data_IF_591202473879
#
_entry.id   IF_591202473879
#
_cell.length_a   1.000
_cell.length_b   1.000
_cell.length_c   1.000
_cell.angle_alpha   90.00
_cell.angle_beta   90.00
_cell.angle_gamma   90.00
#
_symmetry.space_group_name_H-M   'P 1'
#
loop_
_entity.id
_entity.type
_entity.pdbx_description
1 polymer ?
#
# COMPACT_ATOMS: atom_id res chain seq x y z
N UNK A 1 -7.48 -14.02 -31.42
CA UNK A 1 -7.22 -13.55 -29.75
C UNK A 1 -8.07 -12.25 -29.64
N UNK A 2 -8.92 -12.25 -29.31
CA UNK A 2 -9.76 -11.05 -28.81
C UNK A 2 -8.98 -10.12 -27.61
N UNK A 3 -9.70 -8.63 -27.52
CA UNK A 3 -9.49 -7.79 -26.24
C UNK A 3 -10.10 -8.55 -25.12
N UNK A 4 -11.01 -9.61 -24.51
CA UNK A 4 -11.84 -9.60 -23.77
C UNK A 4 -10.86 -11.18 -23.68
N UNK A 5 -10.52 -12.14 -24.52
CA UNK A 5 -9.76 -12.82 -23.96
C UNK A 5 -8.26 -12.34 -23.49
N UNK A 6 -7.83 -11.73 -23.92
CA UNK A 6 -6.31 -10.99 -23.12
C UNK A 6 -6.69 -10.36 -21.75
N UNK A 7 -7.97 -9.57 -21.53
CA UNK A 7 -8.12 -9.02 -20.46
C UNK A 7 -8.67 -10.14 -19.50
N UNK A 8 -9.20 -10.90 -19.84
CA UNK A 8 -9.73 -12.05 -18.75
C UNK A 8 -8.38 -12.68 -18.41
N UNK A 9 -7.55 -13.28 -19.06
CA UNK A 9 -6.34 -14.09 -18.92
C UNK A 9 -4.81 -13.54 -18.27
N UNK A 10 -5.36 -11.66 -18.58
CA UNK A 10 -4.49 -10.79 -17.53
C UNK A 10 -5.16 -10.85 -16.22
N UNK A 11 -6.24 -11.15 -16.28
CA UNK A 11 -7.16 -10.48 -14.63
C UNK A 11 -6.88 -12.60 -13.99
N UNK A 12 -6.85 -13.35 -14.73
CA UNK A 12 -6.20 -14.69 -13.89
C UNK A 12 -4.93 -14.73 -13.84
N UNK A 13 -3.92 -14.16 -14.18
CA UNK A 13 -2.71 -13.70 -13.95
C UNK A 13 -2.32 -13.62 -12.81
N UNK A 14 -3.30 -12.29 -12.81
CA UNK A 14 -3.32 -11.20 -11.37
C UNK A 14 -3.68 -11.98 -10.14
N UNK A 15 -4.73 -12.85 -10.52
CA UNK A 15 -4.97 -13.58 -9.20
C UNK A 15 -4.33 -14.57 -8.75
N UNK A 16 -4.00 -15.54 -9.63
CA UNK A 16 -2.95 -16.36 -9.53
C UNK A 16 -1.86 -15.64 -8.58
N UNK A 17 -0.98 -15.00 -9.03
CA UNK A 17 -0.23 -14.54 -8.70
C UNK A 17 -0.03 -14.01 -7.40
N UNK A 18 -0.98 -13.03 -7.23
CA UNK A 18 -1.37 -12.47 -6.00
C UNK A 18 -1.61 -13.97 -5.01
N UNK A 19 -2.40 -15.23 -5.06
CA UNK A 19 -2.19 -16.64 -4.57
C UNK A 19 -0.99 -16.77 -4.23
N UNK A 20 -0.01 -17.20 -5.36
CA UNK A 20 1.39 -17.52 -5.00
C UNK A 20 2.21 -16.74 -4.52
N UNK A 21 1.93 -15.55 -4.10
CA UNK A 21 2.49 -14.44 -3.35
C UNK A 21 1.92 -14.69 -1.74
N UNK A 22 0.85 -14.86 -1.93
CA UNK A 22 0.71 -15.07 -0.11
C UNK A 22 0.55 -16.14 0.03
N UNK A 23 0.86 -17.68 -0.09
CA UNK A 23 1.14 -19.10 -0.31
C UNK A 23 2.21 -19.01 -0.18
N UNK A 24 3.39 -18.40 -0.56
CA UNK A 24 4.89 -18.08 -0.57
C UNK A 24 5.25 -17.61 0.46
N UNK A 25 4.94 -16.44 1.04
CA UNK A 25 5.17 -15.38 1.84
C UNK A 25 5.28 -15.17 2.66
N UNK A 26 3.54 -15.44 3.35
CA UNK A 26 3.38 -15.29 4.62
C UNK A 26 2.82 -16.97 5.20
N UNK A 27 3.63 -16.90 6.11
CA UNK A 27 3.32 -17.92 7.08
C UNK A 27 2.26 -18.29 7.57
N UNK A 28 1.25 -18.38 7.00
CA UNK A 28 -0.52 -18.51 6.90
C UNK A 28 -0.27 -19.70 7.42
N UNK A 29 -1.02 -20.28 8.61
CA UNK A 29 -1.22 -21.57 9.06
C UNK A 29 -2.53 -21.93 8.58
N UNK A 30 -2.25 -23.19 8.31
CA UNK A 30 -3.25 -23.55 7.67
C UNK A 30 -4.56 -24.35 8.15
N UNK A 31 -4.01 -24.45 9.63
CA UNK A 31 -4.89 -24.91 10.50
C UNK A 31 -6.22 -23.57 11.32
N UNK A 32 -5.69 -22.43 11.04
CA UNK A 32 -6.61 -21.39 11.13
C UNK A 32 -7.89 -21.14 10.53
N UNK A 33 -8.81 -21.24 11.37
CA UNK A 33 -10.15 -21.36 10.53
C UNK A 33 -10.65 -20.40 9.95
N UNK A 34 -9.79 -19.11 9.18
CA UNK A 34 -9.86 -17.83 8.60
C UNK A 34 -9.13 -16.46 8.68
N UNK A 35 -8.19 -16.59 8.03
CA UNK A 35 -7.28 -15.49 7.26
C UNK A 35 -8.12 -14.18 7.04
N UNK A 36 -8.08 -13.46 7.41
CA UNK A 36 -8.53 -12.19 6.32
C UNK A 36 -7.84 -11.34 5.63
N UNK A 37 -8.59 -11.13 4.43
CA UNK A 37 -7.41 -10.28 3.39
C UNK A 37 -8.30 -8.82 3.33
N UNK A 38 -7.21 -7.83 3.18
CA UNK A 38 -8.10 -6.65 3.11
C UNK A 38 -7.81 -5.94 1.87
N UNK A 39 -8.56 -5.81 0.82
CA UNK A 39 -8.51 -5.31 -0.64
C UNK A 39 -8.90 -3.83 -0.70
N UNK A 40 -7.93 -2.83 -1.24
CA UNK A 40 -8.22 -1.79 -1.67
C UNK A 40 -7.41 -1.24 -2.50
N UNK A 41 -7.74 0.21 -3.06
CA UNK A 41 -7.32 0.50 -4.73
C UNK A 41 -7.90 0.24 -5.71
N UNK A 42 -8.06 0.56 -6.63
CA UNK A 42 -8.44 0.55 -7.95
C UNK A 42 -9.07 -1.13 -8.41
N UNK A 43 -8.22 -1.91 -8.00
CA UNK A 43 -8.68 -3.06 -7.80
C UNK A 43 -9.53 -3.95 -7.93
N UNK A 44 -9.98 -3.15 -6.32
CA UNK A 44 -10.78 -3.53 -5.05
C UNK A 44 -12.48 -3.60 -6.03
N UNK A 45 -12.05 -2.53 -7.18
CA UNK A 45 -13.67 -2.58 -7.61
C UNK A 45 -13.79 -3.62 -8.71
N UNK A 46 -13.03 -4.29 -9.54
CA UNK A 46 -13.03 -5.27 -10.27
C UNK A 46 -13.68 -6.66 -9.65
N UNK A 47 -15.15 -6.71 -9.57
CA UNK A 47 -15.62 -7.70 -9.37
C UNK A 47 -15.10 -8.91 -9.79
N UNK A 48 -15.46 -8.80 -10.65
CA UNK A 48 -14.20 -10.71 -11.67
C UNK A 48 -12.87 -10.83 -10.56
N UNK A 49 -12.06 -10.08 -10.64
CA UNK A 49 -10.71 -10.05 -10.00
C UNK A 49 -11.14 -10.61 -8.51
N UNK A 50 -12.20 -10.04 -7.85
CA UNK A 50 -12.45 -10.54 -6.14
C UNK A 50 -12.85 -11.37 -6.13
N UNK A 51 -13.77 -12.27 -7.03
CA UNK A 51 -14.36 -13.37 -7.52
C UNK A 51 -13.43 -14.25 -7.90
N UNK A 52 -12.28 -13.91 -8.50
CA UNK A 52 -11.33 -15.22 -8.85
C UNK A 52 -10.02 -15.57 -7.36
N UNK A 53 -9.90 -14.13 -6.98
CA UNK A 53 -9.49 -14.44 -5.66
C UNK A 53 -9.65 -15.19 -4.69
N UNK A 54 -11.30 -14.79 -4.47
CA UNK A 54 -12.11 -15.76 -3.10
C UNK A 54 -12.18 -17.40 -3.78
N UNK A 55 -11.76 -17.59 -5.05
CA UNK A 55 -12.28 -19.23 -5.33
C UNK A 55 -10.88 -20.25 -5.50
N UNK A 56 -9.84 -19.14 -5.79
CA UNK A 56 -8.02 -19.41 -5.46
C UNK A 56 -7.80 -19.69 -4.19
N UNK A 57 -8.54 -18.90 -3.28
CA UNK A 57 -8.07 -18.62 -1.97
C UNK A 57 -9.29 -19.18 -0.84
N UNK A 58 -9.95 -19.98 -0.96
CA UNK A 58 -10.95 -20.50 -0.03
C UNK A 58 -11.08 -20.52 1.25
N UNK A 59 -9.74 -20.57 2.00
CA UNK A 59 -9.52 -20.38 3.50
C UNK A 59 -9.19 -18.74 3.84
N UNK A 60 -9.30 -18.09 2.90
CA UNK A 60 -9.58 -16.28 3.12
C UNK A 60 -10.81 -15.45 3.37
N UNK A 61 -10.94 -14.86 4.10
CA UNK A 61 -12.22 -14.18 3.95
C UNK A 61 -11.72 -12.55 3.38
N UNK A 62 -12.28 -12.67 2.46
CA UNK A 62 -12.01 -11.14 1.29
C UNK A 62 -12.88 -10.00 2.05
N UNK A 63 -12.33 -9.16 2.50
CA UNK A 63 -12.86 -7.50 2.95
C UNK A 63 -12.13 -6.57 2.26
N UNK A 64 -13.27 -5.69 1.47
CA UNK A 64 -12.79 -4.14 1.11
C UNK A 64 -12.80 -3.51 2.14
N UNK A 65 -11.80 -2.64 2.21
CA UNK A 65 -10.82 -1.38 3.31
C UNK A 65 -11.96 -0.66 3.65
N UNK A 66 -13.44 -0.39 2.98
CA UNK A 66 -14.19 0.19 3.56
C UNK A 66 -15.02 -0.56 4.73
N UNK A 67 -14.98 -1.43 4.87
CA UNK A 67 -15.21 -2.66 6.16
C UNK A 67 -14.91 -1.71 7.32
N UNK A 68 -13.53 -1.50 7.02
CA UNK A 68 -12.89 -1.29 8.04
C UNK A 68 -12.75 0.54 8.42
N UNK A 69 -13.38 1.33 7.93
CA UNK A 69 -13.66 2.68 7.56
C UNK A 69 -12.42 3.39 6.79
N UNK A 70 -12.04 2.77 6.40
CA UNK A 70 -10.46 3.35 5.34
C UNK A 70 -11.18 3.30 3.73
N UNK A 71 -11.81 4.54 3.03
CA UNK A 71 -12.20 4.15 1.50
C UNK A 71 -11.21 3.40 0.86
N UNK A 72 -11.67 2.67 -0.55
CA UNK A 72 -11.09 1.73 -0.67
C UNK A 72 -10.09 2.81 -2.10
N UNK A 73 -10.35 3.71 -2.12
CA UNK A 73 -9.50 4.96 -3.20
C UNK A 73 -8.77 5.49 -2.43
N UNK A 74 -8.64 5.92 -1.29
CA UNK A 74 -8.03 6.99 0.20
C UNK A 74 -6.63 5.79 -0.02
N UNK A 75 -6.64 4.83 0.31
CA UNK A 75 -4.87 4.34 0.64
C UNK A 75 -3.77 5.17 -0.18
N UNK A 76 -3.78 4.96 -1.06
CA UNK A 76 -2.50 6.13 -1.86
C UNK A 76 -2.15 7.49 -0.90
N UNK A 77 -3.81 8.31 -0.87
CA UNK A 77 -3.56 9.53 -1.12
C UNK A 77 -3.00 9.36 0.71
N UNK A 78 -3.09 8.24 1.40
CA UNK A 78 -3.19 8.56 3.11
C UNK A 78 -1.66 8.00 3.41
N UNK A 79 -1.23 7.40 2.78
CA UNK A 79 0.42 7.38 2.34
C UNK A 79 1.19 8.24 1.94
N UNK A 80 1.27 9.14 0.77
CA UNK A 80 1.55 9.80 0.87
C UNK A 80 1.49 11.10 1.78
N UNK A 81 0.24 11.39 2.69
CA UNK A 81 0.42 12.24 3.58
C UNK A 81 1.09 12.08 4.28
N UNK A 82 1.43 10.66 5.07
CA UNK A 82 1.95 10.46 5.83
C UNK A 82 3.41 10.29 6.01
N UNK A 83 3.78 9.78 4.76
CA UNK A 83 4.98 10.14 4.07
C UNK A 83 5.75 11.53 4.07
N UNK A 84 4.67 12.43 3.54
CA UNK A 84 4.79 13.98 3.31
C UNK A 84 5.06 14.47 4.88
N UNK A 85 4.02 13.99 5.90
CA UNK A 85 4.43 14.28 7.22
C UNK A 85 5.89 14.10 7.59
N UNK A 86 6.07 12.72 7.46
CA UNK A 86 7.41 12.11 7.82
C UNK A 86 8.51 12.82 7.17
N UNK A 87 8.61 13.52 6.20
CA UNK A 87 9.17 14.32 5.73
C UNK A 87 9.50 15.71 6.39
N UNK A 88 8.99 16.28 6.38
CA UNK A 88 8.92 17.46 7.11
C UNK A 88 9.52 17.26 8.30
N UNK A 89 8.96 16.59 9.34
CA UNK A 89 9.25 15.97 10.85
C UNK A 89 10.63 15.33 10.86
N UNK A 90 11.55 15.25 9.48
CA UNK A 90 12.95 15.09 9.70
C UNK A 90 12.71 13.14 9.70
N UNK A 91 11.68 12.53 9.82
CA UNK A 91 11.99 11.22 10.17
C UNK A 91 11.68 10.51 8.81
N UNK A 92 12.54 9.10 8.69
CA UNK A 92 12.46 8.64 7.99
C UNK A 92 11.31 7.94 7.49
N UNK A 93 10.94 7.42 6.42
CA UNK A 93 9.68 7.37 5.76
C UNK A 93 10.05 5.51 5.29
N UNK A 94 11.17 4.84 4.94
CA UNK A 94 11.53 3.82 4.63
C UNK A 94 11.58 3.03 5.75
N UNK A 95 10.96 1.64 5.54
CA UNK A 95 11.25 0.37 5.89
C UNK A 95 12.48 -0.45 5.78
N UNK A 96 13.99 -0.51 5.65
CA UNK A 96 15.10 -0.88 4.81
C UNK A 96 14.60 -2.76 5.12
N UNK A 97 13.86 -3.30 5.79
CA UNK A 97 13.91 -4.38 5.98
C UNK A 97 13.02 -5.17 4.92
N UNK A 98 11.93 -3.85 4.28
CA UNK A 98 10.79 -4.02 3.37
C UNK A 98 11.02 -3.61 1.90
N UNK A 99 12.23 -2.70 2.10
CA UNK A 99 12.56 -2.09 0.62
C UNK A 99 13.92 -2.52 0.22
N UNK A 100 14.62 -3.82 1.28
CA UNK A 100 16.07 -3.87 0.66
C UNK A 100 17.24 -2.50 1.12
N UNK A 101 16.87 -1.65 1.06
CA UNK A 101 17.49 -0.16 1.52
C UNK A 101 18.73 -0.61 2.53
N UNK A 102 19.48 0.30 2.38
CA UNK A 102 20.81 0.03 3.33
C UNK A 102 21.02 0.40 4.67
N UNK A 103 19.17 1.52 4.76
CA UNK A 103 19.36 1.80 6.13
C UNK A 103 17.88 2.76 6.01
N UNK A 104 17.51 3.40 7.24
CA UNK A 104 16.52 4.81 6.95
C UNK A 104 16.77 5.68 6.26
N UNK A 105 16.22 6.47 5.36
CA UNK A 105 16.15 7.72 4.47
C UNK A 105 15.14 8.25 4.60
N UNK A 106 15.23 9.54 4.85
CA UNK A 106 14.34 10.44 4.50
C UNK A 106 13.65 10.64 2.72
N UNK A 107 12.70 10.75 2.67
CA UNK A 107 12.00 9.96 1.48
C UNK A 107 11.49 11.30 0.80
N UNK A 108 11.47 12.21 -0.41
CA UNK A 108 10.67 13.00 -1.01
C UNK A 108 11.82 13.98 -1.24
N UNK A 109 11.15 15.39 -1.72
CA UNK A 109 11.87 16.43 -1.72
C UNK A 109 11.28 17.18 -0.97
N UNK A 110 11.34 18.92 -0.82
CA UNK A 110 11.12 19.82 -0.30
C UNK A 110 10.85 21.36 -1.36
N UNK A 111 10.21 21.59 -2.15
CA UNK A 111 10.00 22.87 -2.98
C UNK A 111 9.46 23.93 -2.42
N UNK A 112 9.74 24.84 -1.33
CA UNK A 112 8.72 25.44 -0.96
C UNK A 112 8.86 27.06 -1.63
N UNK A 113 9.25 27.35 -3.46
CA UNK A 113 8.85 27.91 -3.99
C UNK A 113 9.20 29.30 -3.81
N UNK A 114 9.51 29.76 -2.63
CA UNK A 114 10.54 30.82 -2.37
C UNK A 114 11.58 30.85 -1.35
N UNK A 115 12.31 31.69 -1.25
CA UNK A 115 12.75 32.03 0.13
C UNK A 115 12.28 32.58 1.36
N UNK A 116 11.26 33.15 1.25
CA UNK A 116 10.19 33.49 2.11
C UNK A 116 9.43 31.91 2.82
N UNK A 117 8.85 31.54 2.11
CA UNK A 117 8.32 30.13 2.13
C UNK A 117 9.75 29.51 3.17
N UNK A 118 10.49 29.10 2.56
CA UNK A 118 11.90 28.19 2.98
C UNK A 118 11.89 28.37 4.67
N UNK A 119 12.03 30.04 4.91
CA UNK A 119 12.71 30.41 6.00
C UNK A 119 11.33 30.10 7.61
N UNK A 120 10.08 30.31 6.62
CA UNK A 120 8.89 29.61 6.99
C UNK A 120 8.71 28.44 7.50
N UNK A 121 9.03 27.88 6.58
CA UNK A 121 9.02 26.05 6.46
C UNK A 121 10.34 25.79 7.90
N UNK A 122 11.07 26.08 7.77
CA UNK A 122 12.64 26.01 8.98
C UNK A 122 12.24 26.37 10.13
N UNK A 123 11.33 27.71 10.10
CA UNK A 123 11.08 28.09 11.67
C UNK A 123 9.92 27.15 12.07
N UNK A 124 9.26 26.88 11.15
CA UNK A 124 8.33 25.42 11.60
C UNK A 124 8.91 23.78 12.05
N UNK A 125 10.06 23.99 11.35
CA UNK A 125 10.31 22.71 11.98
C UNK A 125 11.46 22.82 12.74
N UNK A 126 12.10 23.77 13.32
CA UNK A 126 13.17 23.62 14.32
C UNK A 126 12.69 22.82 15.79
N UNK A 127 10.99 23.61 16.13
CA UNK A 127 10.63 22.63 17.46
C UNK A 127 10.54 20.90 17.61
N UNK A 128 10.72 20.04 16.10
CA UNK A 128 10.89 18.96 16.04
C UNK A 128 12.11 18.66 15.42
N UNK A 129 13.36 18.94 15.47
CA UNK A 129 14.54 18.81 15.22
C UNK A 129 14.73 17.78 16.36
N UNK A 130 15.40 16.46 16.37
CA UNK A 130 15.85 15.77 17.57
C UNK A 130 17.13 15.99 17.62
N UNK A 131 17.57 16.41 19.18
CA UNK A 131 18.43 16.57 19.88
C UNK A 131 19.77 15.42 19.28
#
# INVERSE_FOLDING_TARGET
WNLYDVLCTATHFAASAIRHSVESFLPVDKDSKSVELVVSGGGAHNEFLINLISEKMPHFVIHKSDAFHYPVDAKESMAFAILACLTTDGVAGNIPLATGAKGPRLLGSLTPGSTRNWCNLLRWMQPYSPS
#
